data_IF_377292572747
#
_entry.id   IF_377292572747
#
_cell.length_a   1.000
_cell.length_b   1.000
_cell.length_c   1.000
_cell.angle_alpha   90.00
_cell.angle_beta   90.00
_cell.angle_gamma   90.00
#
_symmetry.space_group_name_H-M   'P 1'
#
loop_
_entity.id
_entity.type
_entity.pdbx_description
1 polymer ?
#
# COMPACT_ATOMS: atom_id res chain seq x y z
N UNK A 1 76.77 12.11 -44.29
CA UNK A 1 78.09 12.68 -43.60
C UNK A 1 77.26 13.72 -41.78
N UNK A 2 77.42 13.35 -41.19
CA UNK A 2 77.38 13.52 -39.70
C UNK A 2 75.96 14.42 -39.18
N UNK A 3 76.01 14.11 -38.07
CA UNK A 3 75.12 14.20 -36.71
C UNK A 3 74.91 16.01 -36.39
N UNK A 4 74.13 15.95 -35.58
CA UNK A 4 74.15 16.99 -34.35
C UNK A 4 73.38 18.06 -34.95
N UNK A 5 72.59 18.97 -33.78
CA UNK A 5 72.18 19.47 -32.46
C UNK A 5 71.71 19.87 -31.73
N UNK A 6 70.95 19.74 -30.85
CA UNK A 6 70.53 20.91 -29.68
C UNK A 6 69.04 21.24 -29.48
N UNK A 7 68.60 20.99 -28.40
CA UNK A 7 68.44 21.72 -26.75
C UNK A 7 68.27 23.38 -26.78
N UNK A 8 68.09 24.07 -25.86
CA UNK A 8 67.05 23.92 -24.96
C UNK A 8 66.85 25.06 -24.21
N UNK A 9 65.40 25.49 -23.19
CA UNK A 9 65.38 26.51 -22.29
C UNK A 9 64.15 26.76 -21.98
N UNK A 10 63.59 26.87 -20.61
CA UNK A 10 63.95 26.85 -19.17
C UNK A 10 62.87 26.59 -18.29
N UNK A 11 63.48 26.31 -17.49
CA UNK A 11 62.14 26.19 -15.39
C UNK A 11 61.84 27.38 -15.30
N UNK A 12 60.42 27.41 -14.91
CA UNK A 12 60.34 28.12 -13.39
C UNK A 12 58.77 28.06 -13.00
N UNK A 13 58.85 27.85 -11.49
CA UNK A 13 57.68 27.48 -10.73
C UNK A 13 58.05 29.07 -9.71
N UNK A 14 56.60 29.84 -9.01
CA UNK A 14 56.27 30.22 -8.24
C UNK A 14 54.62 30.12 -7.68
N UNK A 15 54.19 30.07 -6.77
CA UNK A 15 53.92 30.20 -5.03
C UNK A 15 53.09 31.23 -5.23
N UNK A 16 51.50 31.19 -4.49
CA UNK A 16 50.49 31.43 -3.36
C UNK A 16 50.28 33.08 -3.11
N UNK A 17 48.91 33.05 -2.69
CA UNK A 17 48.34 34.22 -1.67
C UNK A 17 47.71 35.74 -2.26
N UNK A 18 46.29 35.67 -1.84
CA UNK A 18 45.98 36.30 -1.15
C UNK A 18 44.16 36.84 -1.32
N UNK A 19 43.84 36.47 -0.17
CA UNK A 19 41.84 36.78 -0.26
C UNK A 19 41.62 37.93 0.36
N UNK A 20 40.34 38.33 -0.44
CA UNK A 20 39.41 39.67 0.23
C UNK A 20 38.19 39.04 -0.10
N UNK A 21 37.64 38.99 1.64
CA UNK A 21 36.33 39.25 1.44
C UNK A 21 35.28 40.10 0.80
N UNK A 22 34.37 39.66 0.91
CA UNK A 22 33.39 40.86 -0.05
C UNK A 22 31.81 40.08 0.79
N UNK A 23 31.29 41.63 1.73
CA UNK A 23 30.61 41.06 2.34
C UNK A 23 28.56 40.90 1.27
N UNK A 24 27.97 39.98 2.26
CA UNK A 24 26.50 39.67 2.29
C UNK A 24 25.88 40.97 2.09
N UNK A 25 24.85 40.91 0.62
CA UNK A 25 24.04 41.77 0.32
C UNK A 25 22.65 40.81 0.79
N UNK A 26 21.63 41.05 1.48
CA UNK A 26 20.89 40.52 2.14
C UNK A 26 19.56 40.47 0.85
N UNK A 27 19.55 38.93 0.18
CA UNK A 27 18.36 38.51 -1.06
C UNK A 27 17.17 38.15 0.10
N UNK A 28 15.95 39.17 -0.52
CA UNK A 28 15.22 39.06 0.12
C UNK A 28 14.47 37.72 -0.72
N UNK A 29 14.26 36.76 -0.14
CA UNK A 29 13.77 35.27 -0.53
C UNK A 29 12.11 35.43 -0.46
N UNK A 30 11.44 35.26 -1.68
CA UNK A 30 9.87 35.24 -1.66
C UNK A 30 9.42 33.96 -1.21
N UNK A 31 9.04 33.62 -0.22
CA UNK A 31 8.89 32.12 0.10
C UNK A 31 7.90 31.38 -0.78
N UNK A 32 8.54 30.89 -1.13
CA UNK A 32 7.80 29.51 -1.89
C UNK A 32 8.03 28.41 -0.82
N UNK A 33 7.37 27.77 0.14
CA UNK A 33 7.25 27.14 0.78
C UNK A 33 7.37 25.56 0.28
N UNK A 34 8.58 24.86 -0.31
CA UNK A 34 8.63 23.53 -0.60
C UNK A 34 8.37 22.62 0.36
N UNK A 35 7.57 22.19 0.68
CA UNK A 35 7.63 21.12 1.80
C UNK A 35 8.19 20.03 1.44
N UNK A 36 9.39 19.89 2.09
CA UNK A 36 10.02 18.68 2.00
C UNK A 36 9.41 17.53 2.27
N UNK A 37 8.57 16.93 1.51
CA UNK A 37 8.29 15.48 1.81
C UNK A 37 8.97 14.12 2.04
N UNK A 38 9.14 14.25 3.44
CA UNK A 38 10.06 13.31 4.14
C UNK A 38 9.77 11.85 3.56
N UNK A 39 10.65 11.10 2.78
CA UNK A 39 10.66 9.85 2.39
C UNK A 39 10.71 9.01 3.93
N UNK A 40 9.80 8.55 5.13
CA UNK A 40 9.90 7.88 5.99
C UNK A 40 10.33 6.46 5.25
N UNK A 41 11.59 6.15 4.72
CA UNK A 41 12.27 4.68 5.02
C UNK A 41 11.97 3.93 6.52
N UNK A 42 10.82 3.37 5.85
CA UNK A 42 9.99 2.31 7.43
C UNK A 42 11.47 1.67 7.48
N UNK A 43 11.83 0.98 8.07
CA UNK A 43 13.16 -0.17 8.97
C UNK A 43 11.97 -0.70 8.81
N UNK A 44 12.14 -2.44 7.52
CA UNK A 44 11.49 -3.37 7.68
C UNK A 44 11.57 -4.34 9.41
N UNK A 45 10.70 -4.66 9.66
CA UNK A 45 10.51 -5.33 11.23
C UNK A 45 11.25 -6.98 10.62
N UNK A 46 11.61 -7.59 11.64
CA UNK A 46 12.14 -8.86 11.56
C UNK A 46 11.14 -9.66 10.64
N UNK A 47 9.77 -9.05 10.16
CA UNK A 47 8.89 -10.10 10.04
C UNK A 47 8.09 -9.22 8.39
N UNK A 48 9.08 -8.71 8.32
CA UNK A 48 8.82 -7.77 6.81
C UNK A 48 8.14 -6.49 6.33
N UNK A 49 6.91 -6.33 7.45
CA UNK A 49 6.28 -4.96 7.69
C UNK A 49 7.14 -3.98 7.94
N UNK A 50 6.51 -2.86 7.69
CA UNK A 50 7.14 -1.53 8.48
C UNK A 50 7.36 -1.41 10.08
N UNK A 51 7.88 -0.74 10.96
CA UNK A 51 7.85 -0.46 12.57
C UNK A 51 7.29 0.32 12.89
N UNK A 52 6.01 0.47 14.01
CA UNK A 52 5.57 1.72 14.48
C UNK A 52 4.13 1.66 14.89
N UNK A 53 3.40 2.56 14.31
CA UNK A 53 1.55 2.39 15.14
C UNK A 53 1.24 2.00 13.60
N UNK A 54 0.39 1.16 14.00
CA UNK A 54 -0.49 0.45 12.80
C UNK A 54 -2.08 0.09 13.38
N UNK A 55 -3.17 0.50 12.71
CA UNK A 55 -4.16 -0.50 12.93
C UNK A 55 -3.99 -2.02 12.38
N UNK A 56 -4.68 -2.88 13.14
CA UNK A 56 -4.60 -4.15 13.05
C UNK A 56 -6.02 -4.53 12.63
N UNK A 57 -6.22 -5.67 11.48
CA UNK A 57 -7.50 -6.32 11.32
C UNK A 57 -7.12 -7.44 10.90
N UNK A 58 -7.94 -8.67 11.68
CA UNK A 58 -7.94 -10.14 11.34
C UNK A 58 -8.79 -10.62 10.75
N UNK A 59 -8.73 -10.99 9.63
CA UNK A 59 -9.99 -12.18 9.09
C UNK A 59 -9.61 -13.41 9.44
N UNK A 60 -10.79 -14.03 10.12
CA UNK A 60 -11.04 -14.75 10.62
C UNK A 60 -11.95 -16.45 10.28
N UNK A 61 -11.20 -17.49 9.63
CA UNK A 61 -12.17 -18.56 9.04
C UNK A 61 -12.65 -19.09 10.00
N UNK A 62 -13.92 -19.58 10.49
CA UNK A 62 -14.79 -20.31 10.85
C UNK A 62 -15.56 -21.44 10.62
N UNK A 63 -15.65 -22.27 11.41
CA UNK A 63 -16.03 -23.40 10.60
C UNK A 63 -17.89 -23.65 10.72
N UNK A 64 -18.01 -22.85 11.64
CA UNK A 64 -19.42 -22.64 11.86
C UNK A 64 -20.16 -21.53 11.91
N UNK A 65 -21.05 -20.99 10.94
CA UNK A 65 -21.24 -19.51 11.14
C UNK A 65 -21.65 -18.61 12.55
N UNK A 66 -21.40 -17.44 12.77
CA UNK A 66 -21.55 -16.61 13.92
C UNK A 66 -22.93 -16.18 14.07
N UNK A 67 -23.75 -15.66 14.99
CA UNK A 67 -25.03 -15.34 15.40
C UNK A 67 -25.30 -14.01 15.93
N UNK A 68 -23.89 -13.36 16.31
CA UNK A 68 -24.19 -12.69 17.41
C UNK A 68 -23.71 -11.19 16.56
N UNK A 69 -24.31 -10.06 17.10
CA UNK A 69 -23.62 -8.74 16.23
C UNK A 69 -22.52 -8.56 16.88
N UNK A 70 -21.65 -8.08 15.64
CA UNK A 70 -20.24 -8.20 15.92
C UNK A 70 -19.75 -6.76 15.27
N UNK A 71 -20.25 -5.46 16.08
CA UNK A 71 -19.87 -4.17 15.28
C UNK A 71 -18.79 -3.36 16.44
N UNK A 72 -18.09 -4.36 16.51
CA UNK A 72 -16.82 -3.26 16.92
C UNK A 72 -15.73 -4.56 17.53
N UNK A 73 -14.27 -3.91 17.53
CA UNK A 73 -12.80 -4.59 17.62
C UNK A 73 -12.59 -4.82 16.52
N UNK A 74 -11.25 -5.63 16.17
CA UNK A 74 -10.41 -5.89 14.96
C UNK A 74 -10.46 -7.23 14.41
N UNK A 75 -12.05 -7.54 14.15
CA UNK A 75 -12.30 -9.03 13.79
C UNK A 75 -13.17 -9.21 12.93
N UNK A 76 -12.90 -10.02 11.23
CA UNK A 76 -13.89 -10.17 10.54
C UNK A 76 -14.58 -11.41 10.63
N UNK A 77 -15.46 -12.52 11.02
CA UNK A 77 -15.90 -13.79 10.36
C UNK A 77 -16.10 -14.23 9.19
N UNK A 78 -15.17 -15.29 8.44
CA UNK A 78 -15.71 -15.46 7.21
C UNK A 78 -16.16 -16.86 7.79
N UNK A 79 -16.65 -17.71 6.64
CA UNK A 79 -16.92 -19.11 6.72
C UNK A 79 -15.11 -19.43 6.83
N UNK A 80 -15.18 -20.86 6.91
CA UNK A 80 -13.83 -21.35 6.55
C UNK A 80 -13.56 -21.91 5.45
N UNK A 81 -14.61 -21.99 4.63
CA UNK A 81 -14.59 -22.62 3.20
C UNK A 81 -15.68 -21.86 2.85
N UNK A 82 -15.40 -21.00 1.25
CA UNK A 82 -16.12 -20.30 0.46
C UNK A 82 -16.09 -18.49 0.66
N UNK A 83 -17.28 -18.15 0.30
CA UNK A 83 -16.97 -16.53 0.06
C UNK A 83 -17.71 -15.39 0.92
N UNK A 84 -17.17 -14.28 0.96
CA UNK A 84 -18.00 -13.69 1.72
C UNK A 84 -17.81 -12.17 0.90
N UNK A 85 -18.74 -11.17 1.14
CA UNK A 85 -18.11 -9.75 0.46
C UNK A 85 -17.87 -8.57 1.94
N UNK A 86 -16.92 -7.99 2.09
CA UNK A 86 -17.08 -6.89 2.94
C UNK A 86 -16.96 -5.48 2.43
N UNK A 87 -18.49 -5.27 2.33
CA UNK A 87 -18.43 -3.90 2.39
C UNK A 87 -17.38 -2.98 3.14
N UNK A 88 -16.66 -2.15 2.31
CA UNK A 88 -15.58 -0.81 2.80
C UNK A 88 -17.00 0.35 2.45
N UNK A 89 -16.27 1.34 3.71
CA UNK A 89 -16.87 2.85 3.50
C UNK A 89 -15.90 3.34 4.11
N UNK A 90 -16.01 5.07 3.56
CA UNK A 90 -15.05 5.61 4.17
C UNK A 90 -15.08 6.22 5.09
N UNK A 91 -13.64 6.48 6.05
CA UNK A 91 -14.01 6.87 7.30
C UNK A 91 -12.83 6.58 8.47
N UNK A 92 -12.99 6.66 9.54
CA UNK A 92 -11.46 6.25 10.40
C UNK A 92 -12.01 4.84 10.61
N UNK A 93 -10.43 3.88 10.52
CA UNK A 93 -10.15 2.21 10.59
C UNK A 93 -11.23 1.68 11.58
N UNK A 94 -12.08 0.89 10.97
CA UNK A 94 -13.44 0.62 12.09
C UNK A 94 -14.08 -0.52 11.34
N UNK A 95 -14.12 -1.96 12.35
CA UNK A 95 -15.00 -3.01 12.04
C UNK A 95 -16.87 -2.62 12.11
N UNK A 96 -17.14 -2.26 11.12
CA UNK A 96 -19.24 -2.19 11.40
C UNK A 96 -19.62 -2.89 11.31
N UNK A 97 -18.95 -4.52 10.34
CA UNK A 97 -19.50 -5.52 10.51
C UNK A 97 -18.69 -7.25 10.66
N UNK A 98 -18.72 -7.64 12.06
CA UNK A 98 -17.08 -8.09 11.59
C UNK A 98 -17.91 -9.74 11.51
N UNK A 99 -19.38 -10.02 11.50
CA UNK A 99 -19.99 -11.25 10.86
C UNK A 99 -19.69 -11.74 9.37
N UNK A 100 -18.94 -11.39 8.54
CA UNK A 100 -19.25 -11.99 7.16
C UNK A 100 -19.61 -13.55 6.83
N UNK A 101 -19.61 -14.10 8.00
CA UNK A 101 -20.39 -16.28 7.92
C UNK A 101 -21.86 -15.99 7.17
N UNK A 102 -23.05 -15.01 7.32
CA UNK A 102 -24.06 -14.67 6.55
C UNK A 102 -24.02 -14.27 5.18
N UNK A 103 -22.57 -13.71 4.66
CA UNK A 103 -22.18 -14.12 3.20
C UNK A 103 -21.93 -12.16 3.79
N UNK A 104 -21.97 -11.31 4.36
CA UNK A 104 -21.80 -10.07 4.20
C UNK A 104 -20.70 -9.25 5.47
N UNK A 105 -19.50 -8.66 5.44
CA UNK A 105 -19.53 -7.45 6.17
C UNK A 105 -19.30 -6.10 5.88
N UNK A 106 -18.75 -5.99 6.92
CA UNK A 106 -18.20 -4.30 6.55
C UNK A 106 -16.75 -3.33 7.51
N UNK A 107 -16.59 -3.16 6.98
CA UNK A 107 -15.24 -2.41 7.45
C UNK A 107 -15.32 -0.57 6.74
N UNK A 108 -14.76 -0.14 7.74
CA UNK A 108 -14.42 1.39 7.73
C UNK A 108 -12.92 1.75 7.46
N UNK A 109 -12.22 2.29 6.52
CA UNK A 109 -11.10 2.66 5.92
C UNK A 109 -11.20 4.06 5.12
N UNK A 110 -10.00 4.97 5.50
CA UNK A 110 -9.85 5.92 4.94
C UNK A 110 -9.05 5.90 3.36
N UNK A 111 -9.79 7.37 3.01
CA UNK A 111 -9.87 7.23 0.70
C UNK A 111 -7.76 7.01 1.31
N UNK A 112 -7.21 6.26 0.64
CA UNK A 112 -5.86 5.77 0.30
C UNK A 112 -5.41 6.26 0.05
N UNK A 113 -6.17 7.16 -1.72
CA UNK A 113 -5.16 8.10 -2.08
C UNK A 113 -5.85 9.49 -2.86
N UNK A 114 -6.36 10.51 -2.04
CA UNK A 114 -7.14 11.35 -2.28
C UNK A 114 -6.84 12.13 -3.77
N UNK A 115 -5.37 12.11 -4.15
CA UNK A 115 -5.24 12.40 -5.32
C UNK A 115 -5.31 12.31 -6.43
N UNK A 116 -5.36 10.84 -6.23
CA UNK A 116 -5.38 9.78 -7.49
C UNK A 116 -3.88 9.68 -8.23
N UNK A 117 -2.49 10.11 -7.49
CA UNK A 117 -1.55 10.22 -7.75
C UNK A 117 -0.37 8.98 -7.96
N UNK A 118 -1.76 7.99 -7.37
CA UNK A 118 -1.03 6.71 -7.38
C UNK A 118 0.00 6.48 -5.87
N UNK A 119 0.28 7.29 -5.08
CA UNK A 119 0.91 7.03 -4.03
C UNK A 119 -0.10 7.26 -2.80
N UNK A 120 0.10 6.70 -2.15
CA UNK A 120 -1.08 6.08 -0.85
C UNK A 120 -1.00 7.32 0.16
N UNK A 121 -1.86 7.57 1.00
CA UNK A 121 -2.06 8.20 2.60
C UNK A 121 -1.21 7.41 3.54
N UNK A 122 -2.02 5.57 3.11
CA UNK A 122 -1.29 4.63 4.54
C UNK A 122 -0.96 3.37 3.46
N UNK A 123 -0.09 2.31 4.13
CA UNK A 123 0.18 0.92 3.40
C UNK A 123 -0.76 -0.04 4.57
N UNK A 124 -0.93 -1.12 3.46
CA UNK A 124 -2.01 -2.27 4.04
C UNK A 124 -0.49 -3.56 3.62
N UNK A 125 -0.14 -3.99 4.85
CA UNK A 125 0.75 -5.09 4.96
C UNK A 125 -0.52 -6.41 5.74
N UNK A 126 -0.13 -7.51 4.72
CA UNK A 126 -1.07 -9.23 4.99
C UNK A 126 0.32 -10.38 5.15
N UNK A 127 -0.32 -10.51 6.18
CA UNK A 127 0.36 -12.58 6.45
C UNK A 127 -1.04 -13.43 6.83
N UNK A 128 -0.50 -14.70 6.07
CA UNK A 128 -1.24 -15.79 7.03
C UNK A 128 -0.88 -16.04 8.60
N UNK A 129 -1.85 -16.85 9.05
CA UNK A 129 -1.68 -16.91 10.68
C UNK A 129 -2.38 -18.03 10.47
N UNK A 130 -2.02 -18.74 12.09
CA UNK A 130 -2.84 -20.52 12.23
C UNK A 130 -2.33 -21.66 12.01
N UNK A 131 -2.97 -22.76 11.43
CA UNK A 131 -3.16 -23.81 10.92
C UNK A 131 -2.22 -23.89 9.42
N UNK A 132 -1.22 -24.24 9.57
CA UNK A 132 -0.96 -24.95 7.90
C UNK A 132 -2.01 -25.36 7.02
N UNK A 133 -1.82 -25.21 5.52
CA UNK A 133 -2.45 -25.89 4.49
C UNK A 133 -3.46 -25.13 4.06
N UNK A 134 -4.15 -24.07 4.76
CA UNK A 134 -5.37 -22.79 3.88
C UNK A 134 -4.63 -21.64 3.52
N UNK A 135 -5.42 -21.56 1.94
CA UNK A 135 -5.66 -20.32 1.45
C UNK A 135 -6.58 -19.26 1.36
N UNK A 136 -6.70 -18.10 1.20
CA UNK A 136 -7.35 -17.57 0.89
C UNK A 136 -7.25 -16.07 -0.65
N UNK A 137 -8.27 -15.91 -1.31
CA UNK A 137 -8.29 -14.68 -2.05
C UNK A 137 -8.70 -14.04 -1.68
N UNK A 138 -8.60 -12.76 -1.70
CA UNK A 138 -9.25 -11.11 -1.96
C UNK A 138 -9.29 -10.41 -3.03
N UNK A 139 -10.57 -9.89 -3.56
CA UNK A 139 -10.42 -8.97 -4.76
C UNK A 139 -11.28 -8.12 -4.47
N UNK A 140 -10.45 -6.91 -4.76
CA UNK A 140 -11.58 -5.59 -4.78
C UNK A 140 -12.49 -5.41 -5.77
N UNK A 141 -13.46 -5.09 -5.41
CA UNK A 141 -14.76 -4.78 -6.65
C UNK A 141 -15.41 -3.84 -6.24
N UNK A 142 -16.45 -3.44 -7.03
CA UNK A 142 -16.79 -2.20 -7.16
C UNK A 142 -18.03 -2.13 -8.06
N UNK A 143 -19.02 -1.08 -7.84
CA UNK A 143 -20.16 -0.61 -9.38
C UNK A 143 -19.85 0.18 -9.99
N UNK A 144 -20.43 0.18 -11.09
CA UNK A 144 -20.80 1.80 -11.25
C UNK A 144 -21.65 2.57 -10.93
N UNK A 145 -22.14 3.54 -11.90
CA UNK A 145 -23.30 4.48 -11.69
C UNK A 145 -24.66 3.49 -11.73
N UNK A 146 -24.62 2.95 -12.87
CA UNK A 146 -25.55 2.02 -13.67
C UNK A 146 -25.68 0.61 -12.93
N UNK A 147 -24.68 0.35 -12.14
CA UNK A 147 -24.91 -0.86 -11.05
C UNK A 147 -24.04 -2.29 -11.73
N UNK A 148 -23.37 -1.81 -12.83
CA UNK A 148 -22.47 -2.67 -13.55
C UNK A 148 -21.03 -3.01 -12.34
N UNK A 149 -20.66 -4.77 -12.37
CA UNK A 149 -19.68 -4.70 -11.38
C UNK A 149 -18.39 -4.99 -11.89
N UNK A 150 -17.50 -4.02 -11.75
CA UNK A 150 -16.38 -4.31 -11.81
C UNK A 150 -15.03 -4.88 -10.69
N UNK A 151 -14.99 -6.10 -11.05
CA UNK A 151 -13.92 -6.43 -9.99
C UNK A 151 -12.21 -6.04 -10.47
N UNK A 152 -11.14 -5.76 -9.44
CA UNK A 152 -9.95 -5.45 -9.77
C UNK A 152 -8.96 -6.83 -10.96
N UNK A 153 -8.12 -7.01 -11.44
CA UNK A 153 -7.62 -7.94 -12.11
C UNK A 153 -6.47 -8.53 -11.07
N UNK A 154 -6.14 -7.17 -10.32
CA UNK A 154 -5.54 -7.66 -9.04
C UNK A 154 -5.96 -8.18 -7.76
N UNK A 155 -5.57 -9.61 -7.32
CA UNK A 155 -5.83 -10.62 -6.41
C UNK A 155 -4.85 -10.93 -5.43
N UNK A 156 -5.40 -10.43 -4.20
CA UNK A 156 -4.16 -10.78 -3.22
C UNK A 156 -4.68 -12.66 -2.85
N UNK A 157 -3.22 -13.15 -2.94
CA UNK A 157 -3.29 -14.24 -1.92
C UNK A 157 -2.60 -14.52 -0.84
N UNK A 158 -3.46 -15.23 0.12
CA UNK A 158 -2.89 -15.60 1.18
C UNK A 158 -2.44 -17.16 1.09
N UNK A 159 -1.43 -17.61 1.64
CA UNK A 159 -1.45 -19.10 1.69
C UNK A 159 -0.86 -19.43 3.26
N UNK A 160 -1.16 -19.94 3.66
CA UNK A 160 -0.36 -20.74 5.26
C UNK A 160 0.40 -21.75 4.81
N UNK A 161 1.93 -21.72 4.48
CA UNK A 161 3.08 -22.33 4.72
C UNK A 161 3.11 -22.81 6.25
N UNK A 162 3.80 -24.49 6.36
CA UNK A 162 4.47 -24.67 7.18
C UNK A 162 5.68 -23.58 8.12
N UNK A 163 5.70 -23.02 8.91
CA UNK A 163 7.06 -22.19 9.73
C UNK A 163 6.61 -21.01 10.04
N UNK A 164 7.57 -19.69 9.93
CA UNK A 164 7.34 -18.69 10.35
C UNK A 164 6.86 -18.09 8.89
N UNK A 165 6.30 -16.79 8.86
CA UNK A 165 5.11 -16.39 8.39
C UNK A 165 5.85 -14.75 8.43
N UNK A 166 5.74 -14.00 7.38
CA UNK A 166 6.11 -12.61 6.97
C UNK A 166 4.80 -12.08 6.07
N UNK A 167 5.02 -10.67 6.96
CA UNK A 167 4.27 -9.38 6.00
C UNK A 167 4.69 -9.70 4.30
N UNK A 168 3.41 -9.12 3.56
CA UNK A 168 3.88 -8.63 2.19
C UNK A 168 2.88 -7.24 2.02
N UNK A 169 3.91 -6.66 1.30
CA UNK A 169 2.52 -5.58 0.74
C UNK A 169 1.41 -5.90 0.09
N UNK A 170 0.41 -5.26 0.58
CA UNK A 170 -0.89 -5.61 -0.06
C UNK A 170 -2.09 -4.83 -1.06
N UNK A 171 -0.92 -3.37 -0.78
CA UNK A 171 -2.03 -1.82 -0.70
C UNK A 171 -2.29 -1.90 -2.26
N UNK A 172 -1.32 -2.51 -3.43
CA UNK A 172 -1.81 -2.61 -4.72
C UNK A 172 -3.10 -3.49 -4.84
N UNK A 173 -3.47 -4.54 -4.33
CA UNK A 173 -4.84 -5.06 -4.60
C UNK A 173 -5.74 -4.99 -3.51
N UNK A 174 -5.51 -4.18 -2.30
CA UNK A 174 -6.81 -4.01 -1.90
C UNK A 174 -6.92 -2.72 -1.96
N UNK A 175 -6.32 -1.28 -2.01
CA UNK A 175 -6.81 -0.20 -1.94
C UNK A 175 -7.30 -0.06 -3.60
N UNK A 176 -7.44 -0.62 -4.80
CA UNK A 176 -7.22 -0.23 -5.87
C UNK A 176 -8.19 -0.85 -6.46
N UNK A 177 -9.20 -0.47 -7.47
CA UNK A 177 -9.91 -1.34 -8.49
C UNK A 177 -8.81 -1.12 -10.20
N UNK A 178 -8.14 -2.19 -10.45
CA UNK A 178 -7.19 -2.42 -11.31
C UNK A 178 -8.27 -2.58 -12.73
N UNK A 179 -9.21 -1.82 -13.71
CA UNK A 179 -10.36 -2.59 -14.19
C UNK A 179 -10.02 -1.36 -15.56
N UNK A 180 -10.61 -2.08 -17.12
CA UNK A 180 -10.49 -1.68 -18.09
C UNK A 180 -12.22 -0.96 -18.14
N UNK A 181 -12.61 0.27 -17.76
CA UNK A 181 -13.97 0.63 -17.94
C UNK A 181 -14.21 1.25 -19.28
N UNK A 182 -13.68 1.75 -19.91
CA UNK A 182 -14.39 2.05 -21.76
C UNK A 182 -14.29 0.74 -22.24
N UNK A 183 -13.31 -0.37 -22.31
CA UNK A 183 -13.18 -1.34 -22.87
C UNK A 183 -12.05 -1.07 -24.47
N UNK A 184 -10.98 -0.13 -24.06
CA UNK A 184 -9.85 0.09 -24.48
C UNK A 184 -8.65 -0.51 -24.70
N UNK A 185 -9.07 -1.59 -23.73
CA UNK A 185 -7.73 -2.62 -23.53
C UNK A 185 -6.80 -2.12 -22.72
N UNK A 186 -7.02 -1.05 -21.83
CA UNK A 186 -6.21 -0.06 -21.18
C UNK A 186 -6.87 -0.40 -19.50
N UNK A 187 -5.66 -0.71 -18.55
CA UNK A 187 -6.25 -0.90 -16.87
C UNK A 187 -6.05 0.62 -16.85
N UNK A 188 -7.25 0.95 -16.32
CA UNK A 188 -7.43 2.13 -15.41
C UNK A 188 -6.86 1.59 -14.03
N UNK A 189 -6.23 3.03 -13.09
CA UNK A 189 -5.87 2.82 -11.80
C UNK A 189 -7.06 3.32 -11.30
N UNK A 190 -7.93 2.83 -10.16
CA UNK A 190 -9.08 3.47 -9.68
C UNK A 190 -8.56 3.43 -7.99
N UNK A 191 -8.54 4.35 -7.26
CA UNK A 191 -8.44 4.13 -5.96
C UNK A 191 -9.79 3.90 -5.05
N UNK A 192 -9.82 3.29 -3.75
CA UNK A 192 -11.05 3.47 -3.13
C UNK A 192 -11.91 4.58 -2.77
N UNK A 193 -13.03 4.89 -2.99
CA UNK A 193 -13.81 5.92 -3.11
C UNK A 193 -13.48 6.66 -3.79
N UNK A 194 -13.11 6.79 -4.94
CA UNK A 194 -12.91 7.50 -6.34
C UNK A 194 -14.45 7.11 -6.87
N UNK A 195 -14.90 8.62 -7.22
CA UNK A 195 -16.20 9.00 -7.82
C UNK A 195 -16.48 8.02 -9.06
N UNK A 196 -16.08 7.46 -9.85
CA UNK A 196 -15.74 6.93 -10.99
C UNK A 196 -17.02 5.33 -10.50
N UNK A 197 -16.73 4.94 -9.42
CA UNK A 197 -17.49 3.58 -8.64
C UNK A 197 -17.86 4.10 -7.52
N UNK A 198 -18.63 3.00 -6.92
CA UNK A 198 -19.56 3.20 -5.78
C UNK A 198 -19.10 1.56 -5.40
N UNK A 199 -19.89 1.78 -4.08
CA UNK A 199 -20.25 0.09 -3.34
C UNK A 199 -19.16 -0.99 -3.62
N UNK A 200 -17.95 -0.14 -3.12
CA UNK A 200 -16.45 -0.76 -2.96
C UNK A 200 -16.75 -2.07 -1.79
N UNK A 201 -16.16 -3.18 -2.04
CA UNK A 201 -16.36 -4.15 -1.04
C UNK A 201 -14.98 -5.35 -1.50
N UNK A 202 -14.80 -5.96 -0.53
CA UNK A 202 -13.74 -7.31 -0.89
C UNK A 202 -13.89 -8.27 -0.68
N UNK A 203 -13.77 -8.69 -1.87
CA UNK A 203 -14.67 -9.92 -2.16
C UNK A 203 -13.66 -10.90 -1.57
N UNK A 204 -14.37 -11.86 -0.87
CA UNK A 204 -13.11 -12.40 0.32
C UNK A 204 -13.16 -14.00 -0.24
N UNK A 205 -12.69 -15.05 -0.31
CA UNK A 205 -12.92 -16.54 -0.58
C UNK A 205 -12.12 -17.04 -0.23
N UNK A 206 -12.78 -18.01 1.04
CA UNK A 206 -11.83 -18.62 1.77
C UNK A 206 -11.85 -20.39 1.13
N UNK A 207 -10.57 -20.64 1.31
CA UNK A 207 -10.20 -22.08 1.31
C UNK A 207 -9.69 -22.97 2.30
N UNK A 208 -9.93 -22.42 3.71
CA UNK A 208 -9.30 -23.21 4.95
C UNK A 208 -8.26 -22.42 5.85
N UNK A 209 -8.04 -21.39 5.25
CA UNK A 209 -7.07 -20.46 5.97
C UNK A 209 -7.36 -20.13 7.15
N UNK A 210 -7.24 -20.06 8.31
CA UNK A 210 -7.49 -19.85 9.58
C UNK A 210 -7.76 -18.37 9.64
N UNK A 211 -6.23 -17.53 9.53
CA UNK A 211 -6.31 -16.19 10.02
C UNK A 211 -5.51 -15.21 8.55
N UNK A 212 -5.92 -14.56 7.91
CA UNK A 212 -5.37 -13.57 7.81
C UNK A 212 -5.34 -12.26 8.67
N UNK A 213 -3.78 -11.53 9.28
CA UNK A 213 -3.90 -10.82 9.49
C UNK A 213 -3.30 -9.34 8.37
N UNK A 214 -3.91 -8.29 8.84
CA UNK A 214 -3.47 -6.37 8.06
C UNK A 214 -3.19 -6.18 9.34
N UNK A 215 -2.34 -5.11 8.44
CA UNK A 215 -1.67 -4.00 9.09
C UNK A 215 -1.45 -3.26 8.30
N UNK A 216 -2.41 -1.46 8.67
CA UNK A 216 -2.27 -0.70 7.97
C UNK A 216 -1.24 0.77 8.75
N UNK A 217 -0.40 0.68 7.89
CA UNK A 217 0.78 2.37 8.33
C UNK A 217 0.27 3.16 7.71
N UNK A 218 0.17 4.43 8.38
CA UNK A 218 0.70 5.11 7.91
C UNK A 218 1.76 5.96 7.01
N UNK A 219 2.14 5.28 6.61
CA UNK A 219 2.97 5.19 5.54
C UNK A 219 2.74 4.81 4.18
N UNK A 220 2.92 6.05 3.67
CA UNK A 220 2.81 5.78 1.84
C UNK A 220 3.54 4.80 0.96
N UNK A 221 2.82 4.45 0.42
CA UNK A 221 3.29 3.58 -0.79
C UNK A 221 2.61 4.01 -2.02
N UNK A 222 4.12 3.60 -3.10
CA UNK A 222 3.74 3.97 -4.26
C UNK A 222 3.37 2.51 -5.25
N UNK A 223 1.95 2.71 -5.80
CA UNK A 223 1.87 1.85 -6.37
C UNK A 223 1.49 1.98 -8.25
N UNK A 224 2.27 3.22 -8.52
CA UNK A 224 2.07 3.38 -10.30
C UNK A 224 2.80 2.21 -10.66
#
# INVERSE_FOLDING_TARGET
MKKKSSTNGSIGLVTMILALIGAITAGVIYGVGYEQRRSVTSSAAGHGAPNGAHYNLNIIGVPKGKTADMTSGHRIFVPLVGKCSVALSQGEFSVLDGNCTDGKGSFQLPNPDPDNDGVTTYSVWARALGKPGGKSETTTCATDATGVEYCSVNTMIQIRNKGKTSFSDVSRQLLYVYVDLNGDGVLERIPLFDERLKDYYWSYDNNGLKIVQFRFYEIPTNVN
#
